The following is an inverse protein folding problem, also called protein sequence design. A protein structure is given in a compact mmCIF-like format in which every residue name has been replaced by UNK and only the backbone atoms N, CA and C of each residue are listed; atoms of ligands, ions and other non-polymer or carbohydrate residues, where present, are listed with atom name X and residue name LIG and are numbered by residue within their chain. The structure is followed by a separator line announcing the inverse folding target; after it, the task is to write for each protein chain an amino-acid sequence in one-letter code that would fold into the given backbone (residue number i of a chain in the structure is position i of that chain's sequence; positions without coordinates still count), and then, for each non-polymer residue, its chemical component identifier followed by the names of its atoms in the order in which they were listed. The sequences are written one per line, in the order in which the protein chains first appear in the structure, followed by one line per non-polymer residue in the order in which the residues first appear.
data_IF_466440226744
#
_entry.id   IF_466440226744
#
_cell.length_a   1.000
_cell.length_b   1.000
_cell.length_c   1.000
_cell.angle_alpha   90.00
_cell.angle_beta   90.00
_cell.angle_gamma   90.00
#
_symmetry.space_group_name_H-M   'P 1'
#
loop_
_entity.id
_entity.type
_entity.pdbx_description
1 polymer ?
#
# COMPACT_ATOMS: atom_id res chain seq x y z
N UNK A 1 -15.35 17.33 -59.95
CA UNK A 1 -15.87 18.15 -58.43
C UNK A 1 -14.85 18.22 -57.50
N UNK A 2 -14.79 18.47 -56.18
CA UNK A 2 -13.81 18.16 -55.06
C UNK A 2 -14.44 17.70 -53.93
N UNK A 3 -14.41 16.44 -53.62
CA UNK A 3 -14.53 15.55 -52.53
C UNK A 3 -13.74 16.73 -51.19
N UNK A 4 -14.94 16.93 -50.18
CA UNK A 4 -13.81 17.44 -49.28
C UNK A 4 -14.21 16.62 -47.76
N UNK A 5 -13.02 16.04 -48.24
CA UNK A 5 -13.02 14.73 -46.65
C UNK A 5 -13.13 15.90 -45.03
N UNK A 6 -14.07 16.14 -44.66
CA UNK A 6 -14.50 16.76 -43.02
C UNK A 6 -13.89 15.85 -42.28
N UNK A 7 -12.67 16.14 -41.76
CA UNK A 7 -11.44 15.64 -40.89
C UNK A 7 -12.68 15.86 -39.11
N UNK A 8 -13.06 14.85 -38.97
CA UNK A 8 -14.24 14.97 -37.65
C UNK A 8 -13.43 14.79 -36.35
N UNK A 9 -12.59 16.04 -36.00
CA UNK A 9 -12.05 15.66 -34.60
C UNK A 9 -12.48 15.86 -33.27
N UNK A 10 -13.31 14.92 -32.99
CA UNK A 10 -13.66 14.75 -31.44
C UNK A 10 -12.32 14.61 -30.37
N UNK A 11 -11.94 16.23 -29.85
CA UNK A 11 -11.95 16.48 -28.46
C UNK A 11 -12.90 15.58 -27.85
N UNK A 12 -12.69 14.38 -26.94
CA UNK A 12 -12.83 13.64 -25.94
C UNK A 12 -12.03 14.05 -25.08
N UNK A 13 -12.52 15.46 -24.33
CA UNK A 13 -12.55 16.12 -23.13
C UNK A 13 -12.28 14.56 -21.94
N UNK A 14 -11.17 14.34 -22.08
CA UNK A 14 -11.46 13.53 -20.54
C UNK A 14 -11.22 13.82 -19.31
N UNK A 15 -12.38 14.72 -19.24
CA UNK A 15 -12.18 15.08 -17.57
C UNK A 15 -12.86 13.61 -16.57
N UNK A 16 -11.48 12.79 -16.76
CA UNK A 16 -11.62 12.08 -15.12
C UNK A 16 -11.58 13.18 -14.50
N UNK A 17 -12.77 13.57 -13.59
CA UNK A 17 -12.73 13.86 -11.83
C UNK A 17 -12.53 13.00 -11.28
N UNK A 18 -10.63 13.14 -11.18
CA UNK A 18 -9.74 11.77 -9.75
C UNK A 18 -11.34 12.19 -8.55
N UNK A 19 -12.01 11.21 -8.44
CA UNK A 19 -12.57 10.83 -7.27
C UNK A 19 -11.52 10.74 -6.44
N UNK A 20 -10.96 11.77 -5.86
CA UNK A 20 -10.28 11.37 -4.50
C UNK A 20 -10.27 10.29 -4.16
N UNK A 21 -9.56 9.11 -3.83
CA UNK A 21 -9.48 8.14 -2.94
C UNK A 21 -9.98 8.17 -1.84
N UNK A 22 -11.15 8.68 -0.99
CA UNK A 22 -11.57 8.32 0.19
C UNK A 22 -11.11 7.21 0.41
N UNK A 23 -10.52 6.87 1.45
CA UNK A 23 -10.31 5.92 2.45
C UNK A 23 -11.36 6.30 3.84
N UNK A 24 -12.48 4.92 4.31
CA UNK A 24 -12.83 5.05 4.93
C UNK A 24 -12.40 5.41 6.36
N UNK A 25 -12.89 6.38 6.99
CA UNK A 25 -12.17 6.59 8.24
C UNK A 25 -12.70 5.70 9.60
N UNK A 26 -12.02 4.95 10.35
CA UNK A 26 -11.98 4.29 11.59
C UNK A 26 -12.20 5.33 12.55
N UNK A 27 -13.13 4.92 13.62
CA UNK A 27 -13.40 5.80 14.28
C UNK A 27 -12.43 5.18 15.53
N UNK A 28 -12.03 6.05 16.39
CA UNK A 28 -11.46 5.86 18.31
C UNK A 28 -12.10 3.85 18.59
N UNK A 29 -13.08 4.18 18.50
CA UNK A 29 -13.91 2.98 19.52
C UNK A 29 -13.81 1.57 18.46
N UNK A 30 -13.83 1.88 17.11
CA UNK A 30 -14.34 1.05 16.27
C UNK A 30 -12.32 0.34 15.96
N UNK A 31 -11.58 0.83 16.10
CA UNK A 31 -10.01 0.74 15.89
C UNK A 31 -9.42 -0.70 16.61
N UNK A 32 -9.71 -1.01 17.72
CA UNK A 32 -9.32 -2.17 18.60
C UNK A 32 -9.89 -3.63 17.61
N UNK A 33 -10.78 -3.19 17.20
CA UNK A 33 -11.59 -4.37 16.33
C UNK A 33 -11.11 -4.77 15.52
N UNK A 34 -11.11 -3.45 14.29
CA UNK A 34 -10.41 -3.64 13.21
C UNK A 34 -8.77 -3.67 13.62
N UNK A 35 -8.07 -3.57 13.95
CA UNK A 35 -6.94 -3.89 14.72
C UNK A 35 -6.21 -5.57 15.28
N UNK A 36 -7.32 -5.90 15.93
CA UNK A 36 -7.77 -7.10 16.03
C UNK A 36 -8.08 -8.50 14.97
N UNK A 37 -8.82 -7.65 14.15
CA UNK A 37 -9.36 -8.67 13.03
C UNK A 37 -7.96 -8.32 11.41
N UNK A 38 -6.98 -7.65 11.71
CA UNK A 38 -6.28 -7.29 10.92
C UNK A 38 -5.09 -8.57 11.21
N UNK A 39 -4.78 -8.23 12.60
CA UNK A 39 -3.73 -9.05 13.12
C UNK A 39 -4.11 -10.59 13.18
N UNK A 40 -5.19 -11.19 13.35
CA UNK A 40 -5.98 -12.74 13.12
C UNK A 40 -5.29 -13.08 11.81
N UNK A 41 -5.81 -11.91 10.66
CA UNK A 41 -5.24 -12.29 9.21
C UNK A 41 -3.95 -12.44 8.74
N UNK A 42 -3.35 -11.38 9.54
CA UNK A 42 -1.83 -11.50 9.38
C UNK A 42 -1.37 -12.67 10.35
N UNK A 43 -1.39 -13.34 11.09
CA UNK A 43 -0.99 -14.43 11.66
C UNK A 43 -0.74 -15.75 10.85
N UNK A 44 -1.85 -15.97 9.71
CA UNK A 44 -1.60 -16.60 8.58
C UNK A 44 -0.84 -16.41 8.03
N UNK A 45 -0.10 -15.50 7.70
CA UNK A 45 0.80 -15.25 6.68
C UNK A 45 1.96 -14.98 7.20
N UNK A 46 2.28 -14.91 8.72
CA UNK A 46 3.35 -14.45 9.04
C UNK A 46 4.72 -15.32 9.22
N UNK A 47 3.93 -17.01 9.54
CA UNK A 47 4.85 -18.14 9.79
C UNK A 47 5.58 -18.13 8.10
N UNK A 48 4.68 -18.18 7.08
CA UNK A 48 5.07 -18.15 6.04
C UNK A 48 5.39 -17.54 5.27
N UNK A 49 6.07 -16.23 5.40
CA UNK A 49 6.64 -15.19 4.99
C UNK A 49 7.95 -15.46 4.29
N UNK A 50 8.86 -16.67 4.65
CA UNK A 50 10.09 -16.78 4.00
C UNK A 50 9.47 -17.26 2.39
N UNK A 51 8.22 -18.01 2.49
CA UNK A 51 7.77 -18.70 0.97
C UNK A 51 7.85 -17.65 -0.47
N UNK A 52 7.54 -16.25 0.14
CA UNK A 52 7.74 -15.04 -0.64
C UNK A 52 9.20 -14.15 -1.09
N UNK A 53 10.03 -15.31 -0.24
CA UNK A 53 11.32 -14.48 -0.46
C UNK A 53 12.12 -15.29 -1.84
N UNK A 54 13.20 -14.55 -2.35
CA UNK A 54 13.27 -14.68 -3.86
C UNK A 54 11.97 -14.91 -5.11
N UNK A 55 11.03 -14.24 -4.44
CA UNK A 55 9.52 -14.67 -5.51
C UNK A 55 9.61 -13.09 -6.09
N UNK A 56 8.38 -12.29 -6.94
CA UNK A 56 7.64 -10.86 -7.16
C UNK A 56 7.01 -10.99 -6.51
N UNK A 57 7.01 -9.40 -5.97
CA UNK A 57 6.12 -8.77 -5.32
C UNK A 57 4.71 -9.46 -4.99
N UNK A 58 4.28 -9.60 -6.51
CA UNK A 58 2.97 -9.70 -7.06
C UNK A 58 2.68 -11.48 -6.02
N UNK A 59 3.12 -12.28 -5.74
CA UNK A 59 2.95 -13.41 -5.11
C UNK A 59 2.61 -12.92 -3.42
N UNK A 60 3.12 -12.04 -3.49
CA UNK A 60 2.98 -12.04 -1.76
C UNK A 60 1.54 -11.06 -1.87
N UNK A 61 1.74 -10.04 -2.79
CA UNK A 61 0.17 -9.28 -2.44
C UNK A 61 -0.91 -10.33 -2.98
N UNK A 62 -0.91 -11.21 -3.76
CA UNK A 62 -2.12 -11.75 -3.88
C UNK A 62 -2.69 -12.40 -2.89
N UNK A 63 -1.56 -13.08 -1.38
CA UNK A 63 -1.67 -13.58 -0.56
C UNK A 63 -2.42 -13.03 0.57
N UNK A 64 -1.64 -11.46 0.54
CA UNK A 64 -2.36 -9.94 1.43
C UNK A 64 -4.08 -10.38 0.74
N UNK A 65 -4.08 -9.72 -0.29
CA UNK A 65 -5.50 -10.13 -0.79
C UNK A 65 -6.48 -11.31 -0.70
N UNK A 66 -5.95 -12.50 -0.82
CA UNK A 66 -6.75 -13.85 -0.71
C UNK A 66 -7.05 -13.81 1.14
N UNK A 67 -6.37 -13.07 2.07
CA UNK A 67 -6.44 -13.34 3.36
C UNK A 67 -7.36 -11.70 3.67
N UNK A 68 -8.24 -10.92 2.73
CA UNK A 68 -8.62 -9.64 2.76
C UNK A 68 -8.05 -8.54 3.74
N UNK A 69 -6.58 -8.36 3.53
CA UNK A 69 -5.64 -7.88 3.76
C UNK A 69 -5.67 -6.40 2.67
N UNK A 70 -6.27 -5.23 2.83
CA UNK A 70 -6.20 -4.72 1.53
C UNK A 70 -5.28 -3.55 1.86
N UNK A 71 -4.15 -3.26 1.10
CA UNK A 71 -3.34 -2.25 1.19
C UNK A 71 -4.05 -0.87 0.79
N UNK A 72 -4.16 -0.01 1.77
CA UNK A 72 -4.54 1.17 1.14
C UNK A 72 -3.39 2.52 0.75
N UNK A 73 -2.54 2.59 1.46
CA UNK A 73 -1.22 3.25 1.25
C UNK A 73 -0.09 2.97 0.92
N UNK A 74 0.81 3.35 0.43
CA UNK A 74 2.37 3.25 0.73
C UNK A 74 3.51 4.27 0.89
N UNK A 75 4.64 4.09 1.24
CA UNK A 75 5.63 4.86 1.02
C UNK A 75 6.67 4.14 0.81
N UNK A 76 7.76 4.13 -0.05
CA UNK A 76 8.75 3.95 -0.99
C UNK A 76 10.12 3.64 0.02
N UNK A 77 9.91 4.64 1.46
CA UNK A 77 10.94 4.63 2.39
C UNK A 77 11.71 5.99 1.69
N UNK A 78 12.46 7.05 3.25
CA UNK A 78 12.49 8.13 2.85
C UNK A 78 14.19 8.55 1.71
N UNK A 79 14.44 7.04 2.32
CA UNK A 79 15.91 7.05 1.70
C UNK A 79 16.29 5.62 0.96
N UNK A 80 16.17 4.81 0.57
CA UNK A 80 16.26 3.92 -0.02
C UNK A 80 15.15 3.13 -0.52
N UNK A 81 15.63 3.36 -1.98
CA UNK A 81 15.56 2.43 -3.37
C UNK A 81 15.01 1.34 -3.49
N UNK A 82 15.26 0.47 -2.68
CA UNK A 82 14.69 -1.21 -2.54
C UNK A 82 14.02 -1.35 -1.25
N UNK A 83 13.12 -0.37 -0.68
CA UNK A 83 12.02 -0.84 0.26
C UNK A 83 11.15 0.07 -0.19
N UNK A 84 9.62 -0.84 0.54
CA UNK A 84 8.27 -0.16 0.68
C UNK A 84 7.66 -0.56 1.83
N UNK A 85 7.27 0.45 2.69
CA UNK A 85 6.21 0.20 3.19
C UNK A 85 4.77 0.42 2.91
N UNK A 86 4.25 -0.73 3.34
CA UNK A 86 2.48 -1.12 2.88
C UNK A 86 1.71 -1.18 4.02
N UNK A 87 0.77 -0.02 3.97
CA UNK A 87 -0.14 0.31 5.10
C UNK A 87 -1.56 -0.03 4.67
N UNK A 88 -2.14 -0.54 6.04
CA UNK A 88 -3.47 -0.94 5.80
C UNK A 88 -4.59 0.10 6.13
N UNK A 89 -3.96 1.31 6.92
CA UNK A 89 -4.78 2.43 6.94
C UNK A 89 -4.37 3.46 6.08
N UNK A 90 -5.05 4.40 5.75
CA UNK A 90 -4.89 5.01 3.91
C UNK A 90 -5.39 6.93 4.68
N UNK A 91 -6.23 6.78 5.51
CA UNK A 91 -6.12 7.71 6.18
C UNK A 91 -5.46 8.49 7.36
N UNK A 92 -5.08 9.74 7.26
CA UNK A 92 -4.09 10.55 8.29
C UNK A 92 -4.89 10.69 9.30
N UNK A 93 -6.28 10.95 9.19
CA UNK A 93 -7.38 11.27 10.65
C UNK A 93 -6.51 10.55 11.64
N UNK A 94 -7.48 9.05 11.48
CA UNK A 94 -7.30 7.66 12.15
C UNK A 94 -6.03 7.86 12.58
N UNK A 95 -5.10 7.86 11.56
CA UNK A 95 -3.52 7.55 12.18
C UNK A 95 -3.45 8.28 13.24
N UNK A 96 -3.17 9.76 12.80
CA UNK A 96 -3.53 10.53 14.22
C UNK A 96 -3.89 10.23 15.58
N UNK A 97 -5.48 10.03 15.30
CA UNK A 97 -6.52 9.56 16.17
C UNK A 97 -5.78 8.17 16.95
N UNK A 98 -5.44 7.60 16.63
CA UNK A 98 -5.02 6.31 17.12
C UNK A 98 -3.77 6.51 18.04
N UNK A 99 -2.93 7.35 17.09
CA UNK A 99 -1.54 7.79 18.02
C UNK A 99 -1.42 8.36 18.78
N UNK A 100 -2.64 9.39 19.03
CA UNK A 100 -2.48 10.07 20.01
C UNK A 100 -2.92 9.53 21.20
N UNK A 101 -4.31 8.22 20.68
CA UNK A 101 -4.35 7.42 22.09
C UNK A 101 -3.27 6.06 22.49
N UNK A 102 -2.37 6.49 22.24
CA UNK A 102 -1.29 4.88 22.51
C UNK A 102 -1.29 4.22 21.48
N UNK A 103 -2.38 3.73 20.77
CA UNK A 103 -2.12 3.38 20.10
C UNK A 103 -1.25 2.44 18.51
N UNK A 104 -1.23 1.44 18.06
CA UNK A 104 -0.02 1.43 17.19
C UNK A 104 -0.60 1.24 15.86
N UNK A 105 -0.63 1.65 14.52
CA UNK A 105 -0.87 1.37 13.55
C UNK A 105 0.37 0.05 12.92
N UNK A 106 -0.51 -1.34 12.07
CA UNK A 106 0.39 -2.42 11.87
C UNK A 106 0.59 -2.27 10.28
N UNK A 107 1.60 -2.59 10.10
CA UNK A 107 1.90 -1.98 8.52
C UNK A 107 3.09 -3.30 8.02
N UNK A 108 3.58 -3.45 7.10
CA UNK A 108 4.39 -4.47 6.21
C UNK A 108 5.64 -3.51 5.80
N UNK A 109 7.15 -3.80 5.85
CA UNK A 109 7.99 -3.60 5.16
C UNK A 109 8.56 -4.37 4.29
N UNK A 110 9.13 -4.29 2.93
CA UNK A 110 9.26 -5.18 2.16
C UNK A 110 10.35 -4.93 1.88
N UNK A 111 11.25 -5.01 1.58
CA UNK A 111 13.14 -5.31 1.16
C UNK A 111 13.08 -5.93 -0.38
N UNK A 112 13.20 -5.22 -1.02
CA UNK A 112 13.50 -5.87 -2.62
C UNK A 112 15.48 -6.71 -2.73
N UNK A 113 15.93 -7.12 -3.48
CA UNK A 113 17.01 -7.55 -4.13
C UNK A 113 17.78 -6.14 -5.11
N UNK A 114 16.83 -6.00 -5.56
CA UNK A 114 17.06 -5.05 -6.66
C UNK A 114 16.58 -3.50 -6.09
N UNK A 115 17.38 -2.48 -6.52
CA UNK A 115 16.68 -1.26 -6.35
C UNK A 115 15.69 -0.46 -7.48
N UNK A 116 14.42 0.24 -7.30
CA UNK A 116 13.78 0.61 -8.66
C UNK A 116 13.92 2.11 -8.73
N UNK A 117 13.44 2.60 -9.39
CA UNK A 117 13.69 4.09 -10.02
C UNK A 117 12.71 4.78 -8.77
N UNK A 118 13.46 5.27 -8.01
CA UNK A 118 13.24 6.31 -6.85
C UNK A 118 12.19 7.57 -7.90
N UNK A 119 12.78 8.20 -8.68
CA UNK A 119 12.16 9.28 -9.25
C UNK A 119 10.77 9.02 -9.98
N UNK A 120 10.67 7.51 -10.26
CA UNK A 120 9.54 7.45 -11.29
C UNK A 120 8.32 6.96 -10.02
N UNK A 121 8.88 6.06 -8.82
CA UNK A 121 8.15 6.61 -7.24
C UNK A 121 7.55 7.50 -6.97
N UNK A 122 8.21 8.58 -6.76
CA UNK A 122 7.91 9.91 -6.35
C UNK A 122 6.79 10.04 -7.58
N UNK A 123 6.46 10.11 -9.07
CA UNK A 123 5.93 10.69 -9.70
C UNK A 123 4.59 10.22 -8.98
N UNK A 124 4.54 8.56 -8.87
CA UNK A 124 3.20 8.13 -8.82
C UNK A 124 2.33 8.32 -7.43
N UNK A 125 3.73 8.27 -6.46
CA UNK A 125 2.98 9.35 -5.18
C UNK A 125 2.77 10.87 -5.39
N UNK A 126 3.62 11.75 -6.25
CA UNK A 126 2.68 12.39 -6.13
C UNK A 126 0.98 12.80 -7.06
N UNK A 127 1.20 12.13 -7.74
CA UNK A 127 0.26 11.94 -8.64
C UNK A 127 -1.01 11.35 -7.94
N UNK A 128 -1.01 10.32 -6.97
CA UNK A 128 -1.66 9.29 -6.54
C UNK A 128 -2.04 9.34 -4.98
N UNK A 129 -1.64 10.21 -4.21
CA UNK A 129 -0.93 10.60 -3.18
C UNK A 129 -1.05 9.70 -2.02
N UNK A 130 0.17 9.21 -2.20
CA UNK A 130 0.52 8.06 -1.57
C UNK A 130 -0.24 6.41 -1.30
N UNK A 131 -1.73 7.15 -2.25
CA UNK A 131 -2.89 5.55 -2.05
C UNK A 131 -1.87 4.56 -2.75
N UNK A 132 -2.34 3.18 -2.17
CA UNK A 132 -1.92 2.04 -2.96
C UNK A 132 -3.16 2.22 -4.39
N UNK A 133 -2.46 1.64 -5.65
CA UNK A 133 -3.35 2.00 -6.70
C UNK A 133 -3.25 0.92 -7.92
N UNK A 134 -3.94 0.64 -8.85
CA UNK A 134 -2.89 -0.40 -9.71
C UNK A 134 -1.59 0.40 -10.58
N UNK A 135 -1.66 1.74 -10.46
CA UNK A 135 -0.55 2.51 -11.04
C UNK A 135 1.07 2.03 -10.23
N UNK A 136 0.49 1.92 -9.04
CA UNK A 136 2.09 1.82 -7.65
C UNK A 136 1.65 0.27 -8.23
N UNK A 137 1.11 0.02 -8.02
CA UNK A 137 1.16 -1.78 -8.19
C UNK A 137 1.75 -2.32 -9.16
N UNK A 138 1.52 -1.65 -10.41
CA UNK A 138 2.45 -2.30 -11.96
C UNK A 138 3.24 -1.88 -11.78
N UNK A 139 3.89 -1.10 -10.96
CA UNK A 139 5.23 -0.54 -11.07
C UNK A 139 6.17 -1.46 -9.88
N UNK A 140 5.59 -2.09 -8.89
CA UNK A 140 6.17 -2.99 -7.89
C UNK A 140 6.20 -3.90 -8.08
N UNK A 141 5.39 -4.68 -8.72
CA UNK A 141 5.17 -6.03 -8.81
C UNK A 141 5.77 -7.17 -9.20
N UNK A 142 6.66 -6.65 -9.95
CA UNK A 142 7.65 -7.28 -10.59
C UNK A 142 9.10 -7.54 -9.98
N UNK A 143 9.35 -6.39 -8.78
CA UNK A 143 10.49 -6.62 -7.64
C UNK A 143 10.31 -7.49 -7.06
N UNK A 144 11.67 -8.16 -6.96
CA UNK A 144 12.51 -9.44 -6.04
C UNK A 144 12.07 -9.40 -4.82
N UNK A 145 11.34 -10.17 -3.84
CA UNK A 145 11.10 -9.49 -3.02
C UNK A 145 12.44 -10.74 -1.60
N UNK A 146 13.50 -9.85 -1.15
CA UNK A 146 14.14 -10.11 -0.24
C UNK A 146 14.00 -10.78 0.97
N UNK A 147 13.06 -9.61 1.80
CA UNK A 147 12.35 -9.66 3.03
C UNK A 147 11.43 -8.77 3.27
N UNK A 148 10.22 -9.39 4.17
CA UNK A 148 9.23 -9.09 4.94
C UNK A 148 9.20 -8.88 5.66
N UNK A 149 8.68 -7.87 6.66
CA UNK A 149 8.76 -7.82 8.03
C UNK A 149 7.42 -7.01 8.69
N UNK A 150 6.59 -8.26 9.48
CA UNK A 150 5.41 -7.09 9.56
C UNK A 150 5.89 -6.26 11.55
N UNK A 151 5.61 -5.21 11.46
CA UNK A 151 5.55 -4.05 12.39
C UNK A 151 4.18 -3.99 13.14
N UNK A 152 4.25 -3.74 14.41
CA UNK A 152 3.11 -3.19 15.40
C UNK A 152 2.16 -4.51 15.24
N UNK A 153 2.48 -5.87 15.55
CA UNK A 153 1.50 -6.96 15.03
C UNK A 153 1.83 -7.56 17.03
N UNK A 154 2.12 -6.96 17.47
CA UNK A 154 2.69 -7.69 18.73
C UNK A 154 1.35 -6.71 19.99
N UNK A 155 0.52 -6.30 19.99
CA UNK A 155 -0.57 -5.84 20.50
C UNK A 155 -0.56 -4.02 20.13
N UNK A 156 -1.86 -3.98 20.61
CA UNK A 156 -2.36 -2.50 20.02
C UNK A 156 -1.82 -0.91 20.42
N UNK A 157 -1.29 -1.23 21.83
CA UNK A 157 -0.35 -0.13 22.51
C UNK A 157 1.22 -0.50 22.71
N UNK A 158 1.51 -1.49 22.03
CA UNK A 158 2.95 -2.15 22.02
C UNK A 158 3.96 -1.25 20.74
N UNK A 159 4.57 -0.36 21.40
CA UNK A 159 4.99 0.37 20.14
C UNK A 159 6.85 -0.23 19.77
N UNK A 160 7.39 -0.93 20.65
CA UNK A 160 8.57 -0.77 20.95
C UNK A 160 8.96 -2.36 20.33
N UNK A 161 8.34 -3.18 19.89
CA UNK A 161 7.73 -4.68 19.71
C UNK A 161 8.61 -4.99 18.30
N UNK A 162 9.92 -6.01 18.41
CA UNK A 162 10.64 -6.23 16.78
C UNK A 162 9.46 -7.04 15.93
N UNK A 163 9.88 -6.07 14.84
CA UNK A 163 9.40 -6.93 13.66
C UNK A 163 8.81 -8.34 13.69
N UNK A 164 8.16 -9.23 13.54
CA UNK A 164 7.64 -10.02 12.92
C UNK A 164 8.15 -11.03 11.48
#
# INVERSE_FOLDING_TARGET
MKTKFLLILSIISFFTFSKSQTTEQITLADYPNFYNQTINKLNNIIPNKTNYYNQPLSNFLQVLSQNNLIIKAYDPGPFQDNIIKLMLIGDAETTSTIWRNNYVDPYIKVTFQQSFNFQQSQEIINQHHWFWNPTAENFYKNLIVKKIEFYNVNGITNKNSNPK
#
